data_IF_525532250581
#
_entry.id   IF_525532250581
#
_cell.length_a   1.000
_cell.length_b   1.000
_cell.length_c   1.000
_cell.angle_alpha   90.00
_cell.angle_beta   90.00
_cell.angle_gamma   90.00
#
_symmetry.space_group_name_H-M   'P 1'
#
loop_
_entity.id
_entity.type
_entity.pdbx_description
1 polymer ?
#
# COMPACT_ATOMS: atom_id res chain seq x y z
N UNK A 1 -3.72 7.16 10.58
CA UNK A 1 -1.95 8.06 10.28
C UNK A 1 -2.04 8.62 11.25
N UNK A 2 -0.61 8.65 12.28
CA UNK A 2 -0.17 9.46 13.45
C UNK A 2 1.11 10.23 13.12
N UNK A 3 1.18 11.20 13.13
CA UNK A 3 2.31 12.60 12.64
C UNK A 3 2.36 13.47 13.96
N UNK A 4 3.76 13.91 14.10
CA UNK A 4 4.48 14.88 15.61
C UNK A 4 4.01 16.07 14.61
N UNK A 5 3.69 17.19 15.07
CA UNK A 5 4.10 18.53 14.92
C UNK A 5 5.80 18.76 15.14
N UNK A 6 6.20 19.70 14.06
CA UNK A 6 7.96 19.89 14.19
C UNK A 6 7.57 21.37 13.71
N UNK A 7 6.61 21.81 13.50
CA UNK A 7 6.37 23.61 13.20
C UNK A 7 5.38 23.82 13.73
N UNK A 8 5.46 25.02 14.88
CA UNK A 8 4.11 25.06 15.22
C UNK A 8 3.02 25.75 14.54
N UNK A 9 2.03 25.80 14.73
CA UNK A 9 0.95 25.82 13.66
C UNK A 9 0.91 24.89 12.68
N UNK A 10 1.36 23.83 12.55
CA UNK A 10 1.51 22.59 11.22
C UNK A 10 -0.16 21.81 11.53
N UNK A 11 -0.49 21.62 13.06
CA UNK A 11 -2.05 21.28 13.36
C UNK A 11 -2.59 21.85 13.92
N UNK A 12 -3.94 21.51 13.40
CA UNK A 12 -4.95 22.38 14.39
C UNK A 12 -6.22 21.67 14.32
N UNK A 13 -6.60 21.76 15.92
CA UNK A 13 -7.79 21.00 16.52
C UNK A 13 -9.28 21.01 15.10
N UNK A 14 -9.92 20.04 14.78
CA UNK A 14 -11.19 20.90 13.77
C UNK A 14 -12.22 20.98 15.04
N UNK A 15 -12.88 22.05 14.13
CA UNK A 15 -14.10 22.86 15.04
C UNK A 15 -15.18 22.55 15.00
N UNK A 16 -15.79 21.48 15.11
CA UNK A 16 -16.73 20.85 14.38
C UNK A 16 -16.42 19.56 13.44
N UNK A 17 -17.87 18.48 13.45
CA UNK A 17 -17.84 17.59 12.81
C UNK A 17 -19.06 17.50 11.60
N UNK A 18 -19.09 17.48 10.70
CA UNK A 18 -20.41 16.85 10.09
C UNK A 18 -20.70 15.50 9.95
N UNK A 19 -22.09 15.12 10.07
CA UNK A 19 -22.13 13.62 9.58
C UNK A 19 -22.58 13.10 8.58
N UNK A 20 -21.72 12.35 8.24
CA UNK A 20 -22.06 11.76 6.82
C UNK A 20 -23.14 10.69 6.95
N UNK A 21 -22.65 9.87 8.03
CA UNK A 21 -23.19 7.96 8.04
C UNK A 21 -23.78 7.66 9.40
N UNK A 22 -24.90 7.36 9.59
CA UNK A 22 -24.71 6.48 11.23
C UNK A 22 -26.14 5.25 10.91
N UNK A 23 -25.73 4.25 11.08
CA UNK A 23 -26.27 3.07 10.81
C UNK A 23 -28.14 2.82 11.77
N UNK A 24 -28.39 4.18 11.93
CA UNK A 24 -30.04 4.25 12.26
C UNK A 24 -30.73 3.51 11.55
N UNK A 25 -31.52 2.43 11.92
CA UNK A 25 -32.77 2.15 11.20
C UNK A 25 -32.05 0.42 10.56
N UNK A 26 -30.97 0.24 10.96
CA UNK A 26 -29.80 -1.43 10.17
C UNK A 26 -30.57 -2.45 11.16
N UNK A 27 -31.33 -1.93 12.18
CA UNK A 27 -31.46 -3.28 13.53
C UNK A 27 -30.68 -3.68 13.74
N UNK A 28 -28.94 -3.55 13.93
CA UNK A 28 -28.06 -3.65 15.07
C UNK A 28 -28.03 -3.48 16.37
N UNK A 29 -27.28 -4.13 17.15
CA UNK A 29 -27.44 -4.25 18.68
C UNK A 29 -26.41 -2.84 19.29
N UNK A 30 -25.56 -2.90 18.21
CA UNK A 30 -24.55 -1.82 18.07
C UNK A 30 -24.55 -0.59 17.55
N UNK A 31 -24.17 0.49 17.91
CA UNK A 31 -24.14 1.62 17.11
C UNK A 31 -23.10 2.10 16.00
N UNK A 32 -22.90 2.84 15.15
CA UNK A 32 -22.03 3.23 14.27
C UNK A 32 -22.04 4.42 13.54
N UNK A 33 -21.12 5.69 13.65
CA UNK A 33 -21.40 6.64 12.60
C UNK A 33 -20.18 7.15 12.15
N UNK A 34 -20.21 7.41 11.37
CA UNK A 34 -19.15 8.17 10.32
C UNK A 34 -18.73 9.72 10.45
N UNK A 35 -18.18 10.63 10.37
CA UNK A 35 -18.14 12.41 10.84
C UNK A 35 -16.98 12.76 9.86
N UNK A 36 -17.10 13.91 9.40
CA UNK A 36 -16.01 14.81 8.71
C UNK A 36 -15.86 15.75 9.49
N UNK A 37 -14.49 15.87 9.89
CA UNK A 37 -13.90 16.65 10.56
C UNK A 37 -13.91 18.23 9.49
N UNK A 38 -14.66 19.62 10.66
CA UNK A 38 -14.81 20.95 10.13
C UNK A 38 -13.49 21.44 10.43
N UNK A 39 -12.76 21.74 9.65
CA UNK A 39 -11.23 22.57 9.87
C UNK A 39 -11.75 23.61 9.98
N UNK A 40 -10.55 24.18 10.91
CA UNK A 40 -10.21 26.26 10.82
C UNK A 40 -10.03 26.32 9.39
N UNK A 41 -10.20 28.00 9.21
CA UNK A 41 -9.69 28.28 7.91
C UNK A 41 -7.95 27.76 7.74
N UNK A 42 -7.69 28.11 6.74
CA UNK A 42 -6.64 27.46 6.43
C UNK A 42 -5.66 25.79 6.68
N UNK A 43 -6.69 24.87 7.09
CA UNK A 43 -6.07 23.96 7.29
C UNK A 43 -7.08 22.95 6.48
N UNK A 44 -7.13 21.79 6.55
CA UNK A 44 -8.05 20.67 5.91
C UNK A 44 -7.83 19.09 7.02
N UNK A 45 -9.16 18.41 6.79
CA UNK A 45 -8.73 17.28 7.31
C UNK A 45 -8.28 15.80 5.92
N UNK A 46 -7.99 15.19 6.95
CA UNK A 46 -6.96 14.23 6.20
C UNK A 46 -7.76 12.95 5.87
N UNK A 47 -9.13 13.08 6.11
CA UNK A 47 -9.85 12.01 5.71
C UNK A 47 -10.88 11.92 7.12
N UNK A 48 -11.65 10.85 7.44
CA UNK A 48 -13.13 10.53 8.40
C UNK A 48 -12.76 9.81 9.26
N UNK A 49 -13.94 10.08 10.47
CA UNK A 49 -13.48 9.71 11.40
C UNK A 49 -14.72 8.85 11.69
N UNK A 50 -14.43 7.11 12.49
CA UNK A 50 -15.75 6.51 12.81
C UNK A 50 -15.61 6.28 14.11
N UNK A 51 -16.70 6.51 14.65
CA UNK A 51 -17.30 6.12 16.12
C UNK A 51 -18.53 5.24 16.09
N UNK A 52 -18.26 4.57 17.64
CA UNK A 52 -18.72 3.64 18.15
C UNK A 52 -20.02 3.81 18.59
N UNK A 53 -20.32 4.79 18.49
CA UNK A 53 -21.93 5.50 18.67
C UNK A 53 -22.64 5.96 17.96
N UNK A 54 -24.17 7.17 17.97
CA UNK A 54 -24.22 8.09 17.01
C UNK A 54 -23.98 9.46 17.95
N UNK A 55 -22.72 9.62 18.18
CA UNK A 55 -22.63 11.22 18.83
C UNK A 55 -21.58 11.47 18.23
N UNK A 56 -21.14 12.46 18.28
CA UNK A 56 -20.09 13.24 17.99
C UNK A 56 -19.00 13.22 18.18
N UNK A 57 -17.97 12.78 17.58
CA UNK A 57 -16.35 12.35 18.34
C UNK A 57 -15.96 13.98 18.89
N UNK A 58 -14.81 13.45 19.82
CA UNK A 58 -14.29 14.32 20.74
C UNK A 58 -13.12 15.34 19.30
N UNK A 59 -13.44 16.56 19.51
CA UNK A 59 -12.31 17.11 18.37
C UNK A 59 -10.77 17.02 19.10
N UNK A 60 -10.31 16.51 19.99
CA UNK A 60 -8.99 16.24 20.72
C UNK A 60 -8.43 14.83 19.40
N UNK A 61 -9.70 13.82 19.06
CA UNK A 61 -9.05 12.66 19.18
C UNK A 61 -7.87 13.03 17.07
N UNK A 62 -8.42 13.63 16.72
CA UNK A 62 -8.02 13.95 15.62
C UNK A 62 -7.32 15.46 15.20
N UNK A 63 -6.64 16.01 14.43
CA UNK A 63 -6.17 17.42 13.84
C UNK A 63 -6.03 17.40 12.44
N UNK A 64 -6.99 18.50 12.07
CA UNK A 64 -6.49 19.14 10.75
C UNK A 64 -4.69 19.79 10.87
N UNK A 65 -4.77 19.48 9.23
CA UNK A 65 -2.95 19.40 8.68
C UNK A 65 -3.29 20.82 7.76
N UNK A 66 -2.14 21.74 8.15
CA UNK A 66 -2.07 23.23 7.41
C UNK A 66 -2.13 23.07 5.86
N UNK A 67 -3.00 23.80 5.42
CA UNK A 67 -3.19 23.35 3.68
C UNK A 67 -2.14 23.59 2.88
N UNK A 68 -1.12 24.57 2.88
CA UNK A 68 0.33 24.29 2.38
C UNK A 68 1.08 22.95 2.20
N UNK A 69 1.11 22.42 3.44
CA UNK A 69 1.55 21.10 3.50
C UNK A 69 0.69 20.26 2.78
N UNK A 70 -0.45 20.20 2.21
CA UNK A 70 -0.78 19.04 1.35
C UNK A 70 -0.98 19.53 0.08
N UNK A 71 -1.39 18.50 -1.03
CA UNK A 71 -1.70 18.27 -2.17
C UNK A 71 -3.31 17.70 -2.14
N UNK A 72 -4.18 17.95 -3.17
CA UNK A 72 -5.33 17.61 -3.75
C UNK A 72 -4.87 15.95 -3.89
N UNK A 73 -5.65 14.85 -3.95
CA UNK A 73 -5.93 13.81 -3.76
C UNK A 73 -7.21 13.11 -4.70
N UNK A 74 -7.00 11.88 -5.16
CA UNK A 74 -8.29 11.41 -5.88
C UNK A 74 -8.70 10.11 -4.75
N UNK A 75 -10.02 9.49 -5.45
CA UNK A 75 -10.63 8.58 -4.37
C UNK A 75 -9.54 7.54 -4.82
N UNK A 76 -9.40 6.96 -4.25
CA UNK A 76 -8.50 5.40 -3.74
C UNK A 76 -9.56 3.93 -4.28
N UNK A 77 -8.91 2.81 -3.94
CA UNK A 77 -9.94 1.59 -3.95
C UNK A 77 -10.76 1.73 -2.86
N UNK A 78 -11.81 0.84 -3.17
CA UNK A 78 -13.14 0.97 -2.06
C UNK A 78 -12.66 -0.12 -1.16
N UNK A 79 -13.10 0.47 0.16
CA UNK A 79 -12.94 -0.02 1.46
C UNK A 79 -14.28 -0.59 1.98
N UNK A 80 -15.32 -0.08 1.92
CA UNK A 80 -16.61 -0.49 2.40
C UNK A 80 -17.74 0.12 2.23
N UNK A 81 -19.05 -0.63 2.12
CA UNK A 81 -20.08 0.33 1.88
C UNK A 81 -21.02 -0.92 2.52
N UNK A 82 -22.32 0.19 3.30
CA UNK A 82 -23.36 -0.11 4.30
C UNK A 82 -24.73 -0.80 3.28
N UNK A 83 -24.02 -1.36 2.48
CA UNK A 83 -25.04 -2.36 1.53
C UNK A 83 -25.74 -3.43 2.23
N UNK A 84 -26.90 -3.33 1.98
CA UNK A 84 -27.59 -4.44 3.09
C UNK A 84 -27.86 -4.37 4.82
N UNK A 85 -27.41 -3.14 4.90
CA UNK A 85 -27.05 -3.26 6.47
C UNK A 85 -28.70 -2.70 6.65
N UNK A 86 -29.53 -2.08 5.89
CA UNK A 86 -30.82 -1.78 6.35
C UNK A 86 -30.80 -0.57 6.98
N UNK A 87 -29.34 -0.02 7.19
CA UNK A 87 -29.40 1.52 7.39
C UNK A 87 -30.14 3.00 6.84
N UNK A 88 -30.96 3.68 7.21
CA UNK A 88 -31.83 4.79 6.53
C UNK A 88 -30.93 5.66 5.45
N UNK A 89 -29.91 5.06 5.79
CA UNK A 89 -27.98 6.20 4.63
C UNK A 89 -27.45 5.32 4.52
N UNK A 90 -27.28 5.59 3.03
CA UNK A 90 -26.16 5.08 2.36
C UNK A 90 -24.65 5.50 2.81
N UNK A 91 -23.50 4.89 2.82
CA UNK A 91 -22.27 5.07 2.62
C UNK A 91 -21.85 3.68 2.04
N UNK A 92 -20.31 4.77 1.51
CA UNK A 92 -19.39 4.14 1.04
C UNK A 92 -18.09 4.56 1.66
N UNK A 93 -16.69 3.33 1.79
CA UNK A 93 -15.77 4.35 2.45
C UNK A 93 -14.20 4.02 1.36
N UNK A 94 -13.52 5.03 0.73
CA UNK A 94 -13.09 5.13 -0.30
C UNK A 94 -11.33 5.50 0.69
N UNK A 95 -10.32 4.61 0.09
CA UNK A 95 -9.22 4.95 0.55
C UNK A 95 -9.00 6.62 -0.42
N UNK A 96 -7.13 7.11 -0.36
CA UNK A 96 -6.99 8.38 -1.02
C UNK A 96 -6.07 7.87 -1.84
N UNK A 97 -5.82 8.32 -2.45
CA UNK A 97 -4.53 8.03 -4.17
C UNK A 97 -4.29 9.22 -4.51
N UNK A 98 -2.96 9.63 -5.28
CA UNK A 98 -2.73 10.64 -5.82
C UNK A 98 -3.28 10.89 -6.94
N UNK A 99 -3.17 11.74 -7.09
CA UNK A 99 -3.34 12.60 -8.62
C UNK A 99 -2.70 12.29 -9.75
N UNK A 100 -1.35 12.43 -9.72
CA UNK A 100 -0.28 12.17 -10.90
C UNK A 100 0.82 11.73 -10.25
N UNK A 101 1.79 11.27 -11.03
CA UNK A 101 3.31 10.95 -10.38
C UNK A 101 4.44 12.27 -10.76
N UNK A 102 4.12 12.96 -9.48
CA UNK A 102 5.40 13.77 -9.00
C UNK A 102 6.63 13.55 -8.94
N UNK A 103 7.95 13.91 -9.14
CA UNK A 103 8.92 13.81 -8.74
C UNK A 103 9.73 14.84 -7.57
N UNK A 104 8.87 15.49 -7.38
CA UNK A 104 9.38 16.54 -5.94
C UNK A 104 8.67 15.87 -4.49
N UNK A 105 7.74 15.67 -4.56
CA UNK A 105 7.03 15.07 -3.67
C UNK A 105 6.33 13.31 -2.89
N UNK A 106 6.43 13.15 -2.26
CA UNK A 106 6.01 11.65 -1.42
C UNK A 106 4.20 11.96 -0.68
N UNK A 107 3.33 11.40 -1.04
CA UNK A 107 2.30 11.75 -0.08
C UNK A 107 2.09 10.47 0.49
N UNK A 108 1.76 11.01 1.89
CA UNK A 108 1.16 9.91 2.66
C UNK A 108 -0.38 9.70 2.92
N UNK A 109 -0.88 9.06 2.33
CA UNK A 109 -2.36 8.59 2.59
C UNK A 109 -2.57 7.46 2.45
N UNK A 110 -1.76 6.62 3.18
CA UNK A 110 -2.18 4.89 4.10
C UNK A 110 -3.31 5.17 5.39
N UNK A 111 -3.96 4.25 5.21
CA UNK A 111 -4.58 4.31 6.73
C UNK A 111 -5.74 5.46 6.51
N UNK A 112 -6.03 5.69 5.89
CA UNK A 112 -7.14 7.09 5.86
C UNK A 112 -7.98 6.47 4.84
N UNK A 113 -9.40 7.15 5.03
CA UNK A 113 -10.42 7.18 4.02
C UNK A 113 -11.38 8.34 4.19
N UNK A 114 -12.04 8.22 2.82
CA UNK A 114 -13.41 9.18 3.04
C UNK A 114 -14.52 8.10 2.94
N UNK A 115 -15.62 9.03 3.58
CA UNK A 115 -16.91 8.41 3.29
C UNK A 115 -17.65 9.26 2.27
N UNK A 116 -18.47 8.74 1.41
CA UNK A 116 -19.55 8.90 0.10
C UNK A 116 -20.75 8.71 1.07
N UNK A 117 -22.08 9.88 0.99
CA UNK A 117 -23.39 9.41 1.13
C UNK A 117 -23.90 8.35 -0.30
N UNK A 118 -23.38 7.32 -0.60
CA UNK A 118 -24.19 6.61 -1.60
C UNK A 118 -23.23 5.19 -1.54
N UNK A 119 -23.25 4.25 -2.44
CA UNK A 119 -22.68 3.30 -2.84
C UNK A 119 -21.65 3.39 -3.58
N UNK A 120 -21.32 4.19 -4.31
CA UNK A 120 -20.50 4.84 -5.54
C UNK A 120 -19.48 5.30 -4.93
N UNK A 121 -18.13 4.61 -6.16
CA UNK A 121 -17.06 5.76 -5.61
C UNK A 121 -17.45 7.40 -5.80
N UNK A 122 -17.06 8.14 -5.33
CA UNK A 122 -17.12 9.68 -5.46
C UNK A 122 -16.33 9.74 -7.04
N UNK A 123 -16.82 10.83 -8.07
CA UNK A 123 -16.52 11.53 -8.86
C UNK A 123 -15.32 12.31 -9.10
N UNK A 124 -14.94 12.62 -9.68
CA UNK A 124 -13.56 13.69 -9.95
C UNK A 124 -13.83 15.33 -9.15
N UNK A 125 -15.15 15.26 -9.85
CA UNK A 125 -15.72 16.75 -9.63
C UNK A 125 -16.19 16.76 -8.06
N UNK A 126 -16.08 15.51 -7.09
CA UNK A 126 -16.10 15.13 -5.56
C UNK A 126 -14.82 15.34 -4.58
N UNK A 127 -13.71 15.67 -5.84
CA UNK A 127 -12.52 15.04 -5.13
C UNK A 127 -11.90 16.47 -4.44
N UNK A 128 -12.60 17.66 -4.88
CA UNK A 128 -11.98 18.92 -3.88
C UNK A 128 -11.80 18.50 -2.42
N UNK A 129 -12.62 17.56 -1.84
CA UNK A 129 -12.57 17.30 -0.45
C UNK A 129 -11.45 16.19 0.37
N UNK A 130 -10.65 15.45 -0.81
CA UNK A 130 -9.36 14.57 -0.37
C UNK A 130 -7.89 15.33 -0.28
N UNK A 131 -7.40 15.02 0.55
CA UNK A 131 -5.95 15.64 1.01
C UNK A 131 -5.13 14.56 1.37
N UNK A 132 -3.82 14.49 0.56
CA UNK A 132 -2.94 13.93 1.10
C UNK A 132 -1.31 14.79 1.48
N UNK A 133 -0.70 14.49 2.43
CA UNK A 133 0.18 15.51 2.81
C UNK A 133 1.54 15.22 1.84
N UNK A 134 1.98 15.89 1.52
CA UNK A 134 2.97 16.54 0.43
C UNK A 134 4.36 16.28 1.30
N UNK A 135 5.16 15.65 1.43
CA UNK A 135 6.90 15.53 1.93
C UNK A 135 7.92 16.22 0.71
N UNK A 136 8.39 17.24 0.78
CA UNK A 136 9.61 17.49 0.00
C UNK A 136 10.38 16.80 0.17
N UNK A 137 10.93 16.24 -1.08
CA UNK A 137 12.68 15.32 -1.22
C UNK A 137 13.70 15.57 -0.98
N UNK A 138 13.73 16.99 -0.44
CA UNK A 138 14.91 17.79 -1.13
C UNK A 138 15.89 17.02 0.53
N UNK A 139 17.00 16.33 0.17
CA UNK A 139 18.18 16.09 1.61
C UNK A 139 17.68 15.90 3.09
N UNK A 140 16.61 16.23 3.78
CA UNK A 140 16.05 16.57 5.16
C UNK A 140 15.99 14.77 5.62
N UNK A 141 15.47 14.10 4.29
CA UNK A 141 15.11 13.20 4.77
C UNK A 141 15.87 12.27 5.35
N UNK A 142 17.98 12.87 5.47
CA UNK A 142 18.34 11.73 5.99
C UNK A 142 18.24 11.88 7.61
N UNK A 143 17.06 12.45 7.96
CA UNK A 143 16.90 12.10 9.64
C UNK A 143 15.66 10.99 10.06
N UNK A 144 14.72 10.74 8.94
CA UNK A 144 13.90 9.74 9.10
C UNK A 144 13.47 8.39 8.42
N UNK A 145 14.37 7.90 7.45
CA UNK A 145 13.97 6.81 6.46
C UNK A 145 14.92 5.82 7.08
N UNK A 146 14.34 4.68 7.33
CA UNK A 146 14.92 3.53 7.02
C UNK A 146 16.08 3.25 6.25
N UNK A 147 17.40 4.13 6.65
CA UNK A 147 18.20 4.08 5.85
C UNK A 147 19.09 2.53 5.62
N UNK A 148 19.16 1.71 4.07
CA UNK A 148 19.38 1.16 4.04
C UNK A 148 20.98 2.42 3.05
N UNK A 149 22.21 1.73 3.10
CA UNK A 149 23.24 2.33 2.31
C UNK A 149 23.21 2.24 0.92
N UNK A 150 22.44 0.82 0.40
CA UNK A 150 22.64 0.96 -1.18
C UNK A 150 21.17 1.15 -1.58
N UNK A 151 20.07 1.35 -0.97
CA UNK A 151 18.91 2.00 -1.72
C UNK A 151 18.16 2.80 -0.97
N UNK A 152 17.81 3.77 -1.70
CA UNK A 152 16.22 4.21 -1.04
C UNK A 152 14.99 4.03 -1.09
N UNK A 153 14.25 3.67 -0.10
CA UNK A 153 12.89 3.20 -0.44
C UNK A 153 11.59 4.47 -0.47
N UNK A 154 10.54 4.23 -0.92
CA UNK A 154 9.48 4.65 -1.15
C UNK A 154 8.52 4.20 -1.33
N UNK A 155 7.38 3.80 -0.98
CA UNK A 155 5.60 3.60 -1.33
C UNK A 155 4.74 4.15 -2.73
N UNK A 156 4.52 3.32 -3.50
CA UNK A 156 3.43 3.71 -4.22
C UNK A 156 1.99 3.12 -4.06
N UNK A 157 0.65 4.45 -3.62
CA UNK A 157 -0.32 3.64 -3.78
C UNK A 157 -1.13 4.07 -5.22
N UNK A 158 0.05 4.45 -6.24
CA UNK A 158 -0.77 4.69 -7.61
C UNK A 158 -0.32 3.55 -8.22
N UNK A 159 -1.62 2.62 -8.90
CA UNK A 159 -1.39 1.57 -9.76
C UNK A 159 -1.98 1.62 -11.03
N UNK A 160 -1.81 1.23 -11.91
CA UNK A 160 -1.98 0.48 -13.01
C UNK A 160 -2.83 -0.81 -13.40
N UNK A 161 -4.16 -0.56 -13.41
CA UNK A 161 -4.61 -2.33 -13.63
C UNK A 161 -4.45 -2.72 -14.78
N UNK A 162 -4.20 -3.59 -15.08
CA UNK A 162 -3.05 -4.57 -16.06
C UNK A 162 -4.74 -5.77 -16.18
N UNK A 163 -5.19 -6.84 -15.06
CA UNK A 163 -5.85 -7.72 -16.00
C UNK A 163 -6.70 -7.95 -14.81
N UNK A 164 -7.74 -8.25 -14.80
CA UNK A 164 -8.86 -9.03 -13.60
C UNK A 164 -9.55 -10.39 -13.88
N UNK A 165 -9.77 -11.50 -13.28
CA UNK A 165 -10.51 -12.16 -14.18
C UNK A 165 -11.98 -12.22 -14.25
N UNK A 166 -12.38 -11.56 -14.46
CA UNK A 166 -13.66 -11.10 -15.10
C UNK A 166 -14.57 -11.80 -16.01
N UNK A 167 -15.41 -12.50 -16.31
CA UNK A 167 -15.83 -13.26 -17.17
C UNK A 167 -14.99 -14.70 -17.12
N UNK A 168 -13.95 -14.45 -16.46
CA UNK A 168 -13.18 -16.13 -16.90
C UNK A 168 -14.04 -17.55 -15.85
N UNK A 169 -14.69 -16.99 -15.18
CA UNK A 169 -15.72 -18.10 -14.45
C UNK A 169 -14.62 -19.08 -13.49
N UNK A 170 -13.55 -18.25 -12.87
CA UNK A 170 -12.39 -18.70 -11.68
C UNK A 170 -13.74 -18.68 -10.26
N UNK A 171 -13.14 -19.81 -9.42
CA UNK A 171 -14.50 -18.97 -8.24
C UNK A 171 -13.73 -18.37 -7.38
N UNK A 172 -12.78 -17.40 -7.63
CA UNK A 172 -12.44 -16.15 -6.52
C UNK A 172 -12.28 -15.24 -7.75
N UNK A 173 -12.01 -14.08 -6.94
CA UNK A 173 -11.81 -12.94 -7.78
C UNK A 173 -10.62 -12.27 -7.57
N UNK A 174 -9.65 -12.15 -8.89
CA UNK A 174 -8.13 -11.20 -8.76
C UNK A 174 -8.64 -9.91 -9.56
N UNK A 175 -7.86 -9.03 -9.34
CA UNK A 175 -6.99 -8.03 -10.05
C UNK A 175 -5.49 -7.64 -10.10
N UNK A 176 -4.71 -7.73 -11.52
CA UNK A 176 -3.38 -7.98 -11.05
C UNK A 176 -2.76 -6.20 -11.65
N UNK A 177 -1.92 -5.37 -11.08
CA UNK A 177 -1.96 -4.12 -10.96
C UNK A 177 -0.35 -4.05 -11.48
N UNK A 178 -0.60 -3.26 -11.96
CA UNK A 178 1.50 -2.63 -11.99
C UNK A 178 1.13 -1.41 -11.29
N UNK A 179 2.35 -1.08 -10.29
CA UNK A 179 2.41 0.04 -9.89
C UNK A 179 3.28 0.87 -10.32
N UNK A 180 2.51 2.13 -10.16
CA UNK A 180 3.56 3.61 -10.74
C UNK A 180 4.50 3.82 -9.82
N UNK A 181 5.92 3.68 -10.19
CA UNK A 181 6.76 4.42 -9.39
C UNK A 181 6.98 6.42 -9.73
N UNK A 182 7.13 6.96 -8.65
CA UNK A 182 7.67 8.18 -8.76
C UNK A 182 8.60 8.12 -10.06
N UNK A 183 9.48 9.28 -11.03
CA UNK A 183 10.92 9.19 -11.40
C UNK A 183 12.12 8.93 -10.84
N UNK A 184 12.90 7.94 -11.67
CA UNK A 184 14.14 7.57 -10.57
C UNK A 184 13.81 6.38 -9.34
N UNK A 185 12.66 6.05 -8.98
CA UNK A 185 12.76 4.82 -8.52
C UNK A 185 11.94 3.72 -9.25
N UNK A 186 11.99 2.22 -9.31
CA UNK A 186 11.62 1.28 -9.77
C UNK A 186 10.71 0.50 -9.09
N UNK A 187 9.52 -0.50 -9.83
CA UNK A 187 8.99 -1.52 -8.68
C UNK A 187 9.76 -2.58 -8.94
N UNK A 188 9.67 -3.51 -8.39
CA UNK A 188 10.23 -5.06 -7.29
C UNK A 188 9.48 -6.06 -8.51
N UNK A 189 7.92 -5.55 -8.61
CA UNK A 189 7.25 -6.65 -8.69
C UNK A 189 5.67 -5.92 -9.39
N UNK A 190 4.72 -6.50 -9.62
CA UNK A 190 3.48 -6.09 -10.19
C UNK A 190 3.07 -6.63 -8.61
N UNK A 191 1.49 -6.34 -8.47
CA UNK A 191 0.40 -6.24 -7.32
C UNK A 191 -0.54 -7.31 -7.54
N UNK A 192 -1.29 -7.96 -6.82
CA UNK A 192 -2.35 -9.33 -6.95
C UNK A 192 -3.17 -8.58 -5.76
N UNK A 193 -4.28 -8.11 -6.36
CA UNK A 193 -5.64 -8.02 -5.44
C UNK A 193 -6.66 -9.08 -5.75
N UNK A 194 -7.28 -9.29 -4.54
CA UNK A 194 -8.03 -10.96 -4.08
C UNK A 194 -9.56 -9.92 -4.62
N UNK A 195 -9.70 -9.12 -5.71
CA UNK A 195 -10.75 -8.28 -5.98
C UNK A 195 -10.70 -7.80 -7.16
N UNK A 196 -11.66 -7.51 -7.84
CA UNK A 196 -11.62 -6.53 -9.23
C UNK A 196 -11.48 -5.30 -9.26
N UNK A 197 -11.96 -5.10 -7.95
CA UNK A 197 -11.04 -2.94 -7.86
C UNK A 197 -10.13 -2.93 -7.59
N UNK A 198 -9.58 -1.45 -7.29
CA UNK A 198 -8.62 -0.85 -7.29
C UNK A 198 -8.07 -0.82 -6.17
N UNK A 199 -6.80 -1.30 -5.87
CA UNK A 199 -6.33 -1.75 -4.29
C UNK A 199 -5.97 -0.10 -3.64
N UNK A 200 -6.44 -0.65 -2.16
CA UNK A 200 -5.81 0.48 -1.51
C UNK A 200 -4.20 -0.05 -0.65
N UNK A 201 -3.53 -0.53 -0.81
CA UNK A 201 -2.98 -1.44 -0.47
C UNK A 201 -1.60 -0.39 -0.78
N UNK A 202 -0.04 -0.58 -0.20
CA UNK A 202 1.17 -0.17 -0.75
C UNK A 202 1.91 -1.18 -1.45
N UNK A 203 2.63 -0.39 -2.52
CA UNK A 203 3.69 -1.61 -2.74
C UNK A 203 4.94 -0.94 -2.26
N UNK A 204 6.32 -1.48 -2.19
CA UNK A 204 7.61 -0.80 -2.25
C UNK A 204 8.19 -0.26 -3.42
N UNK A 205 8.94 0.74 -3.70
CA UNK A 205 9.46 0.94 -4.55
C UNK A 205 10.82 1.40 -4.21
N UNK A 206 11.75 1.35 -4.98
CA UNK A 206 13.61 1.57 -4.80
C UNK A 206 13.57 2.35 -5.96
N UNK A 207 14.82 3.38 -5.38
CA UNK A 207 16.07 3.73 -5.71
C UNK A 207 17.46 3.51 -5.49
N UNK A 208 18.16 3.71 -6.48
CA UNK A 208 19.48 3.17 -6.41
C UNK A 208 20.08 4.30 -5.79
N UNK A 209 20.60 3.99 -4.16
CA UNK A 209 21.68 4.85 -3.75
C UNK A 209 23.40 4.72 -3.78
N UNK A 210 23.88 3.31 -4.14
CA UNK A 210 25.05 2.83 -4.76
C UNK A 210 25.16 2.18 -5.69
N UNK A 211 25.70 2.67 -6.84
CA UNK A 211 25.93 1.96 -8.04
C UNK A 211 25.88 0.35 -7.65
N UNK A 212 25.16 -0.62 -8.63
CA UNK A 212 25.49 -1.43 -8.68
C UNK A 212 24.36 -2.48 -7.30
N UNK A 213 23.25 -1.77 -6.80
CA UNK A 213 22.43 -2.24 -5.76
C UNK A 213 20.98 -2.64 -6.58
N UNK A 214 20.78 -2.24 -7.90
CA UNK A 214 19.56 -2.93 -8.47
C UNK A 214 20.16 -2.84 -10.16
N UNK A 215 19.78 -4.16 -10.69
CA UNK A 215 19.95 -4.54 -12.18
C UNK A 215 18.40 -5.08 -12.86
N UNK A 216 18.40 -4.35 -14.54
CA UNK A 216 17.46 -5.20 -15.05
C UNK A 216 17.26 -6.33 -15.49
N UNK A 217 16.06 -7.03 -15.18
CA UNK A 217 16.15 -8.02 -15.44
C UNK A 217 17.00 -8.29 -16.89
N UNK A 218 17.32 -9.49 -17.32
CA UNK A 218 17.96 -10.05 -18.52
C UNK A 218 17.19 -10.31 -19.59
N UNK A 219 15.50 -11.14 -18.91
CA UNK A 219 14.62 -11.63 -19.89
C UNK A 219 13.55 -11.82 -19.37
N UNK A 220 12.55 -12.37 -19.66
CA UNK A 220 11.27 -13.37 -18.27
C UNK A 220 10.58 -14.18 -19.32
N UNK A 221 10.84 -15.04 -18.59
CA UNK A 221 10.09 -16.47 -18.71
C UNK A 221 9.05 -16.27 -18.26
N UNK A 222 7.50 -17.40 -19.55
CA UNK A 222 6.14 -17.30 -19.03
C UNK A 222 5.81 -17.93 -18.05
N UNK A 223 5.85 -17.35 -17.14
CA UNK A 223 4.64 -18.68 -16.43
C UNK A 223 3.11 -19.27 -16.46
N UNK A 224 2.18 -18.22 -17.17
CA UNK A 224 1.23 -18.36 -17.10
C UNK A 224 0.55 -17.78 -18.38
N UNK A 225 -0.46 -17.78 -19.15
CA UNK A 225 -1.50 -17.10 -19.35
C UNK A 225 -2.85 -17.56 -19.20
N UNK A 226 -4.00 -16.72 -19.48
CA UNK A 226 -5.47 -17.25 -19.20
C UNK A 226 -5.79 -18.13 -21.03
N UNK A 227 -4.80 -18.92 -21.59
CA UNK A 227 -5.04 -19.38 -23.07
C UNK A 227 -6.39 -20.11 -22.28
N UNK A 228 -7.39 -20.09 -22.81
CA UNK A 228 -8.44 -21.19 -22.77
C UNK A 228 -9.80 -21.04 -21.84
N UNK A 229 -9.58 -19.72 -21.18
CA UNK A 229 -10.45 -19.35 -19.99
C UNK A 229 -11.57 -18.51 -21.02
N UNK A 230 -12.74 -18.48 -20.12
CA UNK A 230 -13.43 -17.37 -20.82
C UNK A 230 -13.26 -15.63 -20.25
N UNK A 231 -12.54 -15.73 -19.91
CA UNK A 231 -11.97 -13.99 -19.33
C UNK A 231 -12.25 -13.01 -20.60
N UNK A 232 -12.55 -11.86 -19.81
CA UNK A 232 -12.50 -10.60 -20.95
C UNK A 232 -11.69 -10.20 -21.81
N UNK A 233 -10.51 -10.81 -21.04
CA UNK A 233 -9.14 -10.17 -21.74
C UNK A 233 -8.18 -11.08 -21.50
N UNK A 234 -6.90 -11.21 -22.42
CA UNK A 234 -5.78 -11.83 -22.40
C UNK A 234 -4.96 -11.46 -21.19
N UNK A 235 -4.03 -12.06 -20.31
CA UNK A 235 -3.37 -12.03 -19.85
C UNK A 235 -2.14 -12.92 -19.75
N UNK A 236 -0.57 -12.00 -19.32
CA UNK A 236 0.57 -13.44 -19.32
C UNK A 236 1.14 -12.96 -17.78
N UNK A 237 1.51 -13.89 -17.23
CA UNK A 237 2.48 -13.32 -15.91
C UNK A 237 3.77 -14.07 -16.00
N UNK A 238 4.86 -13.30 -15.72
CA UNK A 238 5.91 -13.40 -16.17
C UNK A 238 7.43 -13.43 -14.80
N UNK A 239 7.98 -14.46 -14.82
CA UNK A 239 9.03 -14.47 -13.97
C UNK A 239 9.90 -13.80 -14.53
N UNK A 240 11.25 -12.13 -13.46
CA UNK A 240 11.97 -11.75 -14.08
C UNK A 240 13.38 -13.12 -14.24
N UNK A 241 14.24 -12.74 -15.05
CA UNK A 241 15.41 -13.30 -15.46
C UNK A 241 16.46 -12.50 -15.02
N UNK A 242 16.62 -12.41 -13.71
CA UNK A 242 18.01 -11.71 -13.22
C UNK A 242 19.81 -11.75 -13.65
N UNK A 243 20.20 -10.83 -13.76
CA UNK A 243 21.97 -11.14 -13.69
C UNK A 243 22.47 -12.22 -12.66
N UNK A 244 23.74 -12.75 -12.96
CA UNK A 244 24.19 -13.34 -11.46
C UNK A 244 24.34 -12.65 -10.61
N UNK A 245 24.39 -13.13 -9.54
CA UNK A 245 24.37 -12.22 -8.05
C UNK A 245 22.75 -10.92 -7.90
N UNK A 246 21.60 -11.35 -8.82
CA UNK A 246 20.58 -10.54 -8.66
C UNK A 246 19.47 -11.82 -8.40
N UNK A 247 18.73 -10.98 -7.32
CA UNK A 247 17.53 -11.53 -7.31
C UNK A 247 16.10 -10.92 -7.39
N UNK A 248 14.93 -11.96 -8.23
CA UNK A 248 13.77 -10.43 -8.09
C UNK A 248 12.95 -11.01 -6.84
N UNK A 249 12.51 -10.14 -6.84
CA UNK A 249 11.42 -9.84 -5.96
C UNK A 249 9.96 -10.02 -6.25
N UNK A 250 9.58 -9.97 -6.97
CA UNK A 250 7.98 -10.32 -7.92
C UNK A 250 7.53 -10.49 -8.94
N UNK A 251 6.69 -10.87 -9.68
CA UNK A 251 6.15 -11.21 -11.07
C UNK A 251 6.30 -9.42 -11.66
N UNK A 252 5.48 -10.18 -13.30
CA UNK A 252 5.04 -9.12 -13.98
C UNK A 252 4.01 -9.35 -14.79
N UNK A 253 2.98 -8.86 -14.82
CA UNK A 253 1.82 -9.67 -15.22
C UNK A 253 1.61 -8.35 -16.50
N UNK A 254 1.21 -8.71 -17.82
CA UNK A 254 0.56 -7.97 -19.03
C UNK A 254 -0.01 -8.31 -20.00
N UNK A 255 -0.85 -7.60 -20.84
CA UNK A 255 -2.21 -8.17 -21.26
C UNK A 255 -1.66 -8.87 -22.69
N UNK A 256 -0.25 -9.98 -22.50
CA UNK A 256 -0.70 -10.78 -23.27
C UNK A 256 0.97 -10.57 -23.39
N UNK A 257 1.79 -9.45 -23.76
CA UNK A 257 3.00 -9.18 -24.70
C UNK A 257 3.90 -9.17 -23.70
N UNK A 258 5.37 -9.65 -23.85
CA UNK A 258 6.25 -9.86 -23.06
C UNK A 258 6.95 -8.50 -22.49
N UNK A 259 7.18 -7.92 -21.11
CA UNK A 259 7.07 -6.64 -20.55
C UNK A 259 9.04 -6.35 -20.93
N UNK A 260 9.02 -5.13 -21.00
CA UNK A 260 10.11 -4.91 -21.14
C UNK A 260 11.21 -5.25 -19.95
N UNK A 261 12.31 -4.96 -20.21
CA UNK A 261 13.49 -5.03 -18.99
C UNK A 261 13.10 -3.66 -18.01
N UNK A 262 12.99 -3.15 -18.47
CA UNK A 262 12.44 -1.98 -17.31
C UNK A 262 11.36 -1.40 -16.81
N UNK A 263 10.76 -2.69 -17.04
CA UNK A 263 9.16 -3.21 -15.78
C UNK A 263 9.29 -2.84 -14.69
N UNK A 264 11.02 -3.89 -13.75
CA UNK A 264 10.58 -3.86 -12.77
C UNK A 264 13.01 -3.32 -12.85
N UNK A 265 13.08 -3.46 -11.43
CA UNK A 265 14.28 -4.55 -10.78
C UNK A 265 14.57 -5.14 -9.81
N UNK A 266 15.73 -6.13 -11.01
CA UNK A 266 16.18 -6.93 -9.75
C UNK A 266 17.35 -6.65 -8.36
N UNK A 267 16.82 -6.82 -7.70
CA UNK A 267 17.85 -6.33 -6.27
C UNK A 267 18.90 -7.35 -5.85
N UNK A 268 20.31 -6.96 -5.90
CA UNK A 268 21.36 -7.50 -5.66
C UNK A 268 21.36 -8.40 -4.42
N UNK A 269 21.57 -9.72 -4.61
CA UNK A 269 21.20 -10.56 -3.21
C UNK A 269 21.70 -10.82 -2.13
N UNK A 270 22.88 -10.16 -1.79
CA UNK A 270 23.69 -9.71 -0.19
C UNK A 270 22.57 -8.65 0.40
N UNK A 271 21.39 -7.97 -0.42
CA UNK A 271 20.57 -7.25 -0.03
C UNK A 271 19.10 -7.70 0.45
N UNK A 272 19.35 -9.22 -0.07
CA UNK A 272 17.77 -9.69 0.44
C UNK A 272 18.00 -10.87 1.24
N UNK A 273 17.32 -11.54 1.62
CA UNK A 273 17.11 -12.57 2.45
C UNK A 273 15.94 -13.36 2.25
N UNK A 274 16.07 -15.37 2.36
CA UNK A 274 15.13 -15.89 2.01
C UNK A 274 13.65 -15.85 2.59
N UNK A 275 12.63 -15.47 2.00
CA UNK A 275 11.23 -15.29 2.87
C UNK A 275 10.29 -16.37 2.88
N UNK A 276 9.07 -16.19 3.45
CA UNK A 276 8.56 -17.33 3.09
C UNK A 276 7.13 -17.25 1.98
N UNK A 277 6.62 -18.22 1.60
CA UNK A 277 5.23 -18.23 1.17
C UNK A 277 4.13 -17.94 2.01
N UNK A 278 3.58 -17.02 1.65
CA UNK A 278 2.43 -16.88 2.39
C UNK A 278 1.03 -16.93 1.81
N UNK A 279 -0.45 -16.28 2.65
CA UNK A 279 -1.50 -16.41 2.34
C UNK A 279 -2.07 -16.92 0.62
N UNK A 280 -2.22 -17.93 -0.07
CA UNK A 280 -3.06 -17.87 -1.28
C UNK A 280 -4.44 -16.44 -1.55
N UNK A 281 -3.34 -15.65 -2.57
CA UNK A 281 -4.26 -14.63 -3.17
C UNK A 281 -5.54 -15.33 -4.20
N UNK A 282 -4.88 -16.22 -5.23
CA UNK A 282 -5.77 -16.52 -6.35
C UNK A 282 -5.49 -17.83 -6.67
N UNK A 283 -6.09 -18.55 -7.34
CA UNK A 283 -6.20 -19.71 -8.27
C UNK A 283 -6.65 -19.63 -9.40
N UNK A 284 -6.33 -19.51 -10.75
CA UNK A 284 -7.46 -20.39 -11.63
C UNK A 284 -8.00 -21.28 -11.70
N UNK A 285 -8.60 -21.45 -10.92
CA UNK A 285 -9.44 -22.89 -10.45
C UNK A 285 -11.08 -22.38 -10.73
N UNK A 286 -11.72 -23.39 -12.03
CA UNK A 286 -12.99 -23.16 -12.28
C UNK A 286 -12.55 -22.34 -13.84
N UNK A 287 -11.80 -21.67 -13.93
CA UNK A 287 -11.51 -21.07 -15.07
C UNK A 287 -11.84 -21.41 -16.47
N UNK A 288 -11.24 -22.34 -16.77
CA UNK A 288 -11.20 -23.64 -17.90
C UNK A 288 -9.50 -23.27 -18.53
N UNK A 289 -8.86 -22.58 -18.13
CA UNK A 289 -7.79 -22.03 -18.38
C UNK A 289 -7.03 -23.64 -18.86
N UNK A 290 -6.23 -23.79 -19.91
CA UNK A 290 -5.27 -25.04 -20.07
C UNK A 290 -4.41 -25.41 -19.30
N UNK A 291 -3.78 -24.04 -19.06
CA UNK A 291 -2.82 -24.66 -17.88
C UNK A 291 -2.94 -24.05 -16.42
N UNK A 292 -2.75 -24.36 -15.18
CA UNK A 292 -3.03 -24.32 -13.75
C UNK A 292 -1.85 -23.01 -13.31
N UNK A 293 -2.99 -21.99 -12.67
CA UNK A 293 -2.00 -21.07 -11.71
C UNK A 293 -2.29 -20.65 -10.55
N UNK A 294 -1.52 -20.67 -9.62
CA UNK A 294 -2.18 -19.86 -8.15
C UNK A 294 -1.19 -18.77 -7.83
N UNK A 295 -1.30 -17.65 -7.24
CA UNK A 295 -0.30 -16.53 -6.58
C UNK A 295 -0.90 -16.59 -4.94
N UNK A 296 0.57 -16.19 -4.43
CA UNK A 296 0.80 -15.89 -3.06
C UNK A 296 1.72 -14.94 -2.32
N UNK A 297 0.90 -14.30 -1.58
CA UNK A 297 1.37 -13.41 -0.68
C UNK A 297 3.39 -13.42 -0.01
N UNK A 298 4.14 -12.64 0.12
CA UNK A 298 5.38 -12.91 0.46
C UNK A 298 5.09 -12.96 2.17
N UNK A 299 5.60 -13.36 2.76
CA UNK A 299 5.75 -13.34 4.47
C UNK A 299 7.86 -13.52 4.88
N UNK A 300 7.61 -12.24 5.18
CA UNK A 300 8.69 -12.26 6.24
C UNK A 300 8.69 -12.76 7.51
N UNK A 301 10.41 -12.97 7.66
CA UNK A 301 10.65 -13.96 9.32
C UNK A 301 10.93 -12.95 10.41
N UNK A 302 11.02 -12.87 11.22
CA UNK A 302 11.56 -12.51 12.45
C UNK A 302 13.05 -11.95 12.31
N UNK A 303 13.24 -10.62 12.08
CA UNK A 303 14.84 -10.70 11.80
C UNK A 303 15.44 -10.62 12.94
N UNK A 304 16.72 -10.96 13.23
CA UNK A 304 17.50 -10.84 14.18
C UNK A 304 18.04 -9.07 14.60
N UNK A 305 18.59 -8.97 15.68
CA UNK A 305 18.65 -7.68 16.53
C UNK A 305 19.72 -6.84 15.71
N UNK A 306 19.02 -5.44 14.96
CA UNK A 306 19.76 -4.64 13.94
C UNK A 306 19.65 -4.99 13.06
N UNK A 307 18.50 -5.73 12.44
CA UNK A 307 17.75 -6.09 11.37
C UNK A 307 16.22 -5.91 10.84
N UNK A 308 16.04 -5.64 9.56
CA UNK A 308 14.64 -5.67 9.61
C UNK A 308 14.64 -6.43 8.22
N UNK A 309 13.17 -7.23 8.08
CA UNK A 309 12.87 -7.92 6.51
C UNK A 309 11.96 -7.35 6.11
N UNK A 310 11.78 -7.07 5.12
CA UNK A 310 10.71 -6.63 4.59
C UNK A 310 10.20 -6.83 3.40
N UNK A 311 8.54 -7.28 3.29
CA UNK A 311 8.21 -7.28 1.83
C UNK A 311 7.77 -5.98 1.01
N UNK A 312 8.21 -6.49 -0.04
CA UNK A 312 7.67 -5.19 -1.33
C UNK A 312 6.40 -4.72 -1.54
N UNK A 313 5.35 -6.11 -0.71
CA UNK A 313 3.95 -5.98 -1.08
C UNK A 313 3.76 -6.69 -2.56
N UNK A 314 4.52 -7.24 -3.27
CA UNK A 314 4.54 -7.84 -4.49
C UNK A 314 3.93 -9.69 -4.14
N UNK A 315 3.74 -10.23 -5.56
CA UNK A 315 3.56 -11.61 -5.39
C UNK A 315 4.12 -12.63 -5.52
N UNK A 316 4.40 -13.69 -5.63
CA UNK A 316 4.52 -14.91 -5.96
C UNK A 316 3.52 -15.60 -6.85
N UNK A 317 4.32 -16.45 -7.83
CA UNK A 317 2.87 -17.45 -8.97
C UNK A 317 3.63 -18.47 -8.56
N UNK A 318 2.84 -19.55 -9.17
CA UNK A 318 3.31 -20.78 -9.56
C UNK A 318 2.51 -21.54 -10.95
N UNK A 319 2.90 -22.92 -11.34
CA UNK A 319 2.37 -23.37 -12.39
C UNK A 319 1.59 -24.64 -11.56
N UNK A 320 0.40 -24.29 -10.83
CA UNK A 320 -0.57 -25.18 -9.93
C UNK A 320 -1.19 -24.12 -9.34
N UNK A 321 -2.57 -25.55 -8.79
CA UNK A 321 -2.96 -24.65 -7.34
C UNK A 321 -2.52 -24.44 -6.33
N UNK A 322 -1.16 -25.82 -6.44
CA UNK A 322 -1.20 -26.18 -4.73
C UNK A 322 0.22 -24.90 -4.52
N UNK A 323 0.55 -24.54 -3.64
CA UNK A 323 1.44 -23.69 -2.88
C UNK A 323 2.84 -24.12 -3.00
N UNK A 324 3.78 -23.26 -3.48
CA UNK A 324 5.20 -24.09 -3.99
C UNK A 324 6.38 -23.78 -2.71
N UNK A 325 7.31 -23.98 -3.19
CA UNK A 325 8.27 -23.98 -1.83
C UNK A 325 8.88 -22.92 -1.97
N UNK A 326 9.36 -22.52 -1.10
CA UNK A 326 10.09 -20.83 -0.78
C UNK A 326 11.49 -20.64 -1.45
N UNK A 327 11.78 -21.76 -2.48
CA UNK A 327 13.29 -21.48 -2.84
C UNK A 327 13.88 -20.36 -3.58
N UNK A 328 12.79 -19.80 -4.50
CA UNK A 328 12.72 -18.37 -5.17
C UNK A 328 12.32 -16.84 -4.36
N UNK A 329 11.59 -17.24 -3.12
CA UNK A 329 10.96 -16.02 -2.41
C UNK A 329 11.85 -15.42 -1.25
N UNK A 330 11.95 -14.09 -1.71
CA UNK A 330 12.93 -13.42 -1.10
C UNK A 330 12.21 -11.99 -0.68
N UNK A 331 13.03 -10.98 0.32
CA UNK A 331 12.45 -10.05 1.02
C UNK A 331 13.75 -9.38 0.87
N UNK A 332 12.98 -7.57 1.30
CA UNK A 332 14.46 -7.22 1.36
C UNK A 332 15.11 -7.02 2.87
N UNK A 333 16.47 -6.70 2.79
CA UNK A 333 17.22 -6.92 3.94
C UNK A 333 17.74 -5.66 4.03
N UNK A 334 17.24 -5.20 5.35
CA UNK A 334 17.21 -3.39 5.72
C UNK A 334 18.54 -3.98 7.25
N UNK A 335 19.44 -2.96 7.39
CA UNK A 335 20.23 -3.26 8.15
C UNK A 335 19.88 -1.95 8.93
N UNK A 336 19.62 -2.01 10.35
CA UNK A 336 19.07 -0.73 11.21
C UNK A 336 20.29 0.19 11.75
N UNK A 337 20.58 1.39 11.64
CA UNK A 337 21.38 1.99 12.33
C UNK A 337 20.90 1.62 14.16
N UNK A 338 21.89 1.00 14.87
CA UNK A 338 21.96 1.04 16.19
C UNK A 338 21.93 2.52 17.01
N UNK A 339 21.57 3.46 17.36
CA UNK A 339 21.62 4.26 17.88
C UNK A 339 21.81 3.67 19.37
N UNK A 340 22.77 3.29 19.76
CA UNK A 340 22.98 3.16 21.20
C UNK A 340 22.53 4.07 22.12
N UNK A 341 21.49 4.11 22.30
CA UNK A 341 20.85 5.28 23.60
C UNK A 341 22.24 4.88 24.73
N UNK A 342 23.12 5.41 25.09
CA UNK A 342 23.88 5.41 26.04
C UNK A 342 22.96 6.21 27.09
N UNK A 343 21.81 5.75 27.37
CA UNK A 343 21.22 6.44 29.01
C UNK A 343 22.32 6.33 30.28
N UNK A 344 23.50 7.45 30.02
CA UNK A 344 24.20 7.57 31.23
C UNK A 344 22.98 7.88 32.30
N UNK A 345 22.05 7.22 32.97
CA UNK A 345 21.36 7.81 33.92
C UNK A 345 21.86 7.67 35.39
N UNK A 346 22.29 8.94 35.89
CA UNK A 346 22.70 8.76 37.45
C UNK A 346 22.56 7.90 38.19
N UNK A 347 23.40 7.42 38.71
CA UNK A 347 23.05 6.62 39.70
C UNK A 347 22.28 6.96 40.93
N UNK A 348 20.84 6.85 41.33
CA UNK A 348 20.72 7.68 42.57
C UNK A 348 21.90 7.19 43.77
N UNK A 349 22.31 8.52 44.23
CA UNK A 349 23.07 8.58 45.44
C UNK A 349 22.06 8.21 46.48
N UNK A 350 21.77 7.34 47.01
CA UNK A 350 21.33 6.90 48.53
C UNK A 350 21.93 7.98 49.52
N UNK A 351 21.30 8.99 50.11
CA UNK A 351 21.43 9.76 50.99
C UNK A 351 20.79 9.32 52.23
N UNK A 352 21.64 8.33 53.36
CA UNK A 352 20.99 8.01 54.27
C UNK A 352 20.31 9.08 55.00
N UNK A 353 19.28 8.59 55.67
CA UNK A 353 18.17 9.32 56.96
C UNK A 353 19.47 9.40 57.72
N UNK A 354 19.39 10.83 58.22
CA UNK A 354 20.40 11.08 59.36
C UNK A 354 19.07 11.18 60.70
#
# INVERSE_FOLDING_TARGET
MVVKERISGALASPTDYTLIWNDAGSGASSDGSVWRPVCPPGYKALGDVVSGSHKKPSTDEVKCVRETALSAALPGGFIWNDAGSGANRDFSAWGIQRQAADSEYTYLSRGLFYGAASHSRPTDAEVGVFWAVKIETNDDMTNAQLMSEDLLFDYTQVFEKVWDDAGSGAHRDVGFFKPVPRPGYYALGHYAHASHAMPNDVVMVVKEKTPGALAAPLNYELIWTDAGSGANSDVAVWWPSCPTGYVALGLVVTSGAKPSTDAIRCVRSDLTVQASVGDGIWNDSGSGARDDFGSWSVDEHGAPQGEAYVTPGTFIGHKSHSKPNAARVRALKLELPFIKATRDLPVPQLHGYV
#
